data_IF_386946471594
#
_entry.id   IF_386946471594
#
_cell.length_a   1.000
_cell.length_b   1.000
_cell.length_c   1.000
_cell.angle_alpha   90.00
_cell.angle_beta   90.00
_cell.angle_gamma   90.00
#
_symmetry.space_group_name_H-M   'P 1'
#
loop_
_entity.id
_entity.type
_entity.pdbx_description
1 polymer ?
#
# COMPACT_ATOMS: atom_id res chain seq x y z
N UNK A 1 -8.58 37.08 4.50
CA UNK A 1 -7.10 36.37 3.85
C UNK A 1 -6.93 34.77 3.70
N UNK A 2 -7.46 34.07 3.38
CA UNK A 2 -7.33 32.38 3.31
C UNK A 2 -6.08 32.04 3.15
N UNK A 3 -5.73 30.95 4.16
CA UNK A 3 -4.91 30.17 4.14
C UNK A 3 -4.89 28.78 3.00
N UNK A 4 -4.81 28.67 2.05
CA UNK A 4 -4.82 27.48 1.44
C UNK A 4 -4.83 26.54 2.61
N UNK A 5 -5.44 25.07 2.53
CA UNK A 5 -5.20 23.89 2.90
C UNK A 5 -4.18 22.98 2.00
N UNK A 6 -3.48 22.72 2.33
CA UNK A 6 -2.67 21.53 1.47
C UNK A 6 -2.65 20.64 2.25
N UNK A 7 -3.05 19.54 1.78
CA UNK A 7 -3.08 18.40 2.56
C UNK A 7 -4.18 17.25 1.60
N UNK A 8 -5.02 17.23 0.82
CA UNK A 8 -6.11 16.45 -0.28
C UNK A 8 -5.34 15.57 -0.53
N UNK A 9 -5.85 13.99 -0.65
CA UNK A 9 -5.38 13.40 -1.47
C UNK A 9 -6.16 13.30 -2.99
N UNK A 10 -5.27 13.32 -3.66
CA UNK A 10 -5.56 14.15 -5.37
C UNK A 10 -6.34 12.91 -5.84
N UNK A 11 -7.49 12.46 -5.70
CA UNK A 11 -8.30 11.83 -6.40
C UNK A 11 -8.32 12.91 -8.33
N UNK A 12 -7.21 11.98 -8.95
CA UNK A 12 -6.72 12.27 -10.38
C UNK A 12 -8.03 12.21 -11.03
N UNK A 13 -8.50 13.56 -11.55
CA UNK A 13 -9.85 13.80 -12.17
C UNK A 13 -9.80 13.11 -13.35
N UNK A 14 -11.04 12.43 -13.98
CA UNK A 14 -10.71 11.83 -15.97
C UNK A 14 -11.22 13.13 -16.39
N UNK A 15 -10.02 13.68 -17.31
CA UNK A 15 -10.59 14.61 -18.39
C UNK A 15 -8.76 14.72 -19.17
N UNK A 16 -8.93 14.26 -20.14
CA UNK A 16 -8.46 14.27 -21.62
C UNK A 16 -8.94 13.58 -22.73
N UNK A 17 -9.54 13.72 -23.67
CA UNK A 17 -9.92 12.93 -24.93
C UNK A 17 -8.88 13.12 -25.93
N UNK A 18 -8.03 12.10 -25.68
CA UNK A 18 -7.86 11.62 -27.46
C UNK A 18 -6.42 10.75 -27.02
N UNK A 19 -6.62 9.51 -26.89
CA UNK A 19 -5.89 8.61 -27.45
C UNK A 19 -6.96 7.09 -28.05
N UNK A 20 -6.88 7.00 -29.57
CA UNK A 20 -7.32 5.74 -29.88
C UNK A 20 -6.59 4.60 -29.76
N UNK A 21 -7.13 3.28 -29.30
CA UNK A 21 -6.37 2.16 -28.99
C UNK A 21 -5.87 1.38 -30.21
N UNK A 22 -4.54 1.36 -30.22
CA UNK A 22 -4.15 0.32 -31.21
C UNK A 22 -3.48 -0.41 -30.13
N UNK A 23 -3.55 -2.10 -30.09
CA UNK A 23 -3.60 -3.53 -29.13
C UNK A 23 -2.16 -3.61 -29.99
N UNK A 24 -1.02 -3.20 -29.03
CA UNK A 24 0.35 -3.73 -28.94
C UNK A 24 1.02 -3.60 -27.46
N UNK A 25 1.18 -4.74 -26.84
CA UNK A 25 1.07 -4.90 -25.25
C UNK A 25 2.27 -3.89 -25.33
N UNK A 26 2.95 -3.80 -25.13
CA UNK A 26 4.03 -2.82 -25.13
C UNK A 26 3.51 -0.94 -24.70
N UNK A 27 2.71 -0.62 -25.03
CA UNK A 27 2.20 1.17 -24.99
C UNK A 27 1.07 1.29 -23.94
N UNK A 28 0.87 0.06 -23.36
CA UNK A 28 -0.55 0.86 -22.24
C UNK A 28 0.24 0.60 -21.33
N UNK A 29 1.34 -0.11 -20.43
CA UNK A 29 2.28 -0.32 -19.91
C UNK A 29 3.01 1.23 -19.63
N UNK A 30 3.10 1.47 -20.35
CA UNK A 30 4.45 2.95 -20.87
C UNK A 30 3.40 3.90 -20.09
N UNK A 31 2.25 4.49 -20.79
CA UNK A 31 1.18 5.12 -20.46
C UNK A 31 0.41 5.40 -18.53
N UNK A 32 0.56 4.17 -18.33
CA UNK A 32 0.20 3.70 -17.17
C UNK A 32 1.08 4.08 -16.08
N UNK A 33 2.55 3.56 -16.40
CA UNK A 33 3.35 4.02 -15.97
C UNK A 33 3.58 5.68 -15.82
N UNK A 34 3.19 6.30 -16.33
CA UNK A 34 3.45 7.74 -16.33
C UNK A 34 2.58 8.94 -15.81
N UNK A 35 1.69 8.15 -15.63
CA UNK A 35 0.90 8.76 -14.37
C UNK A 35 1.42 8.45 -13.02
N UNK A 36 1.26 7.45 -12.68
CA UNK A 36 1.78 7.25 -11.02
C UNK A 36 3.42 7.75 -10.85
N UNK A 37 4.22 7.91 -11.84
CA UNK A 37 5.31 8.69 -11.82
C UNK A 37 5.31 10.33 -11.95
N UNK A 38 3.92 10.65 -12.48
CA UNK A 38 3.96 12.14 -12.40
C UNK A 38 2.98 12.73 -10.96
N UNK A 39 2.49 11.48 -10.34
CA UNK A 39 1.80 12.07 -8.98
C UNK A 39 2.76 11.95 -7.98
N UNK A 40 3.64 10.67 -7.80
CA UNK A 40 4.71 10.47 -6.79
C UNK A 40 6.02 11.71 -6.95
N UNK A 41 6.25 12.20 -8.30
CA UNK A 41 7.36 13.63 -8.35
C UNK A 41 6.72 14.03 -7.83
N UNK A 42 5.45 14.66 -7.55
CA UNK A 42 4.84 16.09 -6.74
C UNK A 42 4.33 15.58 -6.30
N UNK A 43 4.25 14.61 -5.06
CA UNK A 43 4.15 14.26 -3.57
C UNK A 43 5.66 13.77 -3.11
N UNK A 44 5.55 13.90 -1.22
CA UNK A 44 7.01 13.75 -1.03
C UNK A 44 6.37 12.53 0.11
N UNK A 45 6.72 11.69 -0.85
CA UNK A 45 6.57 10.22 0.17
C UNK A 45 7.42 9.89 1.10
N UNK A 46 9.00 10.36 1.27
CA UNK A 46 9.53 10.50 2.66
C UNK A 46 8.59 11.25 4.12
N UNK A 47 8.34 12.21 3.66
CA UNK A 47 7.37 12.67 4.90
C UNK A 47 6.15 12.08 5.07
N UNK A 48 5.44 11.33 4.34
CA UNK A 48 3.66 10.53 4.66
C UNK A 48 4.06 9.91 5.73
N UNK A 49 4.78 8.81 6.01
CA UNK A 49 4.87 8.33 7.39
C UNK A 49 5.36 8.83 8.97
N UNK A 50 6.26 10.05 8.78
CA UNK A 50 6.32 11.23 9.77
C UNK A 50 5.45 12.12 10.52
N UNK A 51 3.99 12.03 9.84
CA UNK A 51 2.62 12.54 10.31
C UNK A 51 1.92 11.76 11.57
N UNK A 52 1.33 12.14 12.35
CA UNK A 52 0.66 11.91 13.09
C UNK A 52 -0.05 10.09 12.79
N UNK A 53 -0.64 10.22 11.86
CA UNK A 53 -1.72 9.34 10.98
C UNK A 53 -0.34 7.98 10.47
N UNK A 54 0.24 8.99 9.95
CA UNK A 54 1.57 7.70 9.32
C UNK A 54 2.09 7.34 10.16
N UNK A 55 2.71 7.60 11.73
CA UNK A 55 3.24 6.87 12.43
C UNK A 55 2.40 5.91 13.35
N UNK A 56 1.13 5.99 13.44
CA UNK A 56 0.10 4.72 13.66
C UNK A 56 0.37 3.86 12.40
N UNK A 57 -0.10 4.08 11.36
CA UNK A 57 0.43 3.11 10.25
C UNK A 57 1.60 2.07 10.63
N UNK A 58 2.83 3.35 10.88
CA UNK A 58 4.49 2.72 10.42
C UNK A 58 4.28 1.56 11.70
N UNK A 59 3.78 2.25 12.78
CA UNK A 59 4.12 1.24 14.47
C UNK A 59 3.24 0.17 13.83
N UNK A 60 1.85 0.03 14.09
CA UNK A 60 0.70 -0.56 13.69
C UNK A 60 1.75 -2.03 12.98
N UNK A 61 2.17 -1.52 11.73
CA UNK A 61 3.21 -2.32 10.88
C UNK A 61 3.90 -3.24 11.43
N UNK A 62 5.19 -2.37 11.65
CA UNK A 62 6.06 -2.53 12.71
C UNK A 62 5.67 -3.96 13.33
N UNK A 63 4.82 -3.66 14.11
CA UNK A 63 4.88 -4.36 15.07
C UNK A 63 4.32 -5.82 14.91
N UNK A 64 3.23 -5.98 13.80
CA UNK A 64 3.41 -7.39 13.28
C UNK A 64 4.42 -7.66 12.34
N UNK A 65 5.16 -7.19 11.64
CA UNK A 65 6.63 -7.26 11.09
C UNK A 65 7.15 -8.43 12.10
N UNK A 66 7.52 -7.42 13.23
CA UNK A 66 8.34 -8.34 14.62
C UNK A 66 7.65 -9.32 15.19
N UNK A 67 6.17 -9.65 15.41
CA UNK A 67 5.82 -10.58 15.35
C UNK A 67 5.91 -11.64 14.28
N UNK A 68 6.40 -11.45 12.91
CA UNK A 68 6.43 -12.25 12.37
C UNK A 68 7.87 -12.73 12.13
N UNK A 69 8.99 -12.28 12.33
CA UNK A 69 10.54 -12.02 12.61
C UNK A 69 10.51 -12.98 13.85
N UNK A 70 9.99 -12.95 14.78
CA UNK A 70 9.83 -13.96 16.31
C UNK A 70 11.15 -13.61 16.58
N UNK A 71 12.19 -12.71 17.13
CA UNK A 71 13.35 -12.55 17.18
C UNK A 71 14.46 -13.43 16.31
N UNK A 72 13.93 -14.08 15.10
CA UNK A 72 14.87 -14.57 13.85
C UNK A 72 15.77 -12.96 13.66
N UNK A 73 17.54 -13.25 13.59
CA UNK A 73 18.42 -12.46 12.95
C UNK A 73 18.57 -12.71 11.75
N UNK A 74 19.14 -11.46 10.69
CA UNK A 74 20.13 -11.83 9.23
C UNK A 74 18.70 -12.39 8.61
N UNK A 75 17.92 -12.13 8.33
CA UNK A 75 16.60 -12.61 7.25
C UNK A 75 17.14 -11.83 6.17
N UNK A 76 16.65 -12.51 4.95
CA UNK A 76 16.61 -11.88 3.78
C UNK A 76 14.93 -11.56 3.49
N UNK A 77 14.77 -9.79 3.35
CA UNK A 77 13.86 -9.27 2.89
C UNK A 77 13.52 -8.50 2.16
N UNK A 78 12.27 -8.75 0.87
CA UNK A 78 12.19 -7.98 0.01
C UNK A 78 11.42 -7.15 0.47
N UNK A 79 11.18 -5.77 0.28
CA UNK A 79 10.47 -5.04 -0.24
C UNK A 79 9.77 -3.78 -1.46
N UNK A 80 9.03 -4.74 -1.78
CA UNK A 80 8.33 -4.61 -3.12
C UNK A 80 7.15 -3.04 -3.22
N UNK A 81 7.59 -2.00 -4.03
CA UNK A 81 6.78 -0.88 -3.63
C UNK A 81 7.26 -0.31 -2.54
N UNK A 82 9.00 0.12 -2.25
CA UNK A 82 9.09 0.24 -1.31
C UNK A 82 9.51 1.89 -0.60
N UNK A 83 8.63 2.30 -1.67
CA UNK A 83 8.47 3.96 -2.20
C UNK A 83 9.93 4.48 -2.06
N UNK A 84 10.59 5.60 -1.07
CA UNK A 84 11.40 6.11 -0.27
C UNK A 84 12.36 5.38 1.00
N UNK A 85 11.60 3.89 1.00
CA UNK A 85 12.77 3.14 1.92
C UNK A 85 12.11 2.78 3.62
N UNK A 86 10.92 3.66 4.20
CA UNK A 86 10.97 3.48 5.51
C UNK A 86 11.07 1.91 6.11
N UNK A 87 9.90 1.54 5.48
CA UNK A 87 10.18 -0.05 6.03
C UNK A 87 11.70 -0.78 5.57
N UNK A 88 11.97 -0.80 4.65
CA UNK A 88 13.47 -1.19 4.45
C UNK A 88 14.62 -0.43 5.45
N UNK A 89 14.87 0.46 5.44
CA UNK A 89 15.57 1.05 6.83
C UNK A 89 15.74 0.86 8.33
N UNK A 90 14.36 0.72 8.48
CA UNK A 90 14.14 0.60 9.65
C UNK A 90 14.44 -1.21 9.95
N UNK A 91 14.04 -2.01 9.37
CA UNK A 91 14.16 -3.50 8.88
C UNK A 91 16.00 -3.84 8.84
N UNK A 92 16.70 -2.79 8.33
CA UNK A 92 18.12 -2.67 7.97
C UNK A 92 19.09 -2.61 8.92
N UNK A 93 18.37 -1.26 9.83
CA UNK A 93 18.79 -1.29 11.42
C UNK A 93 18.91 -2.01 12.18
N UNK A 94 18.03 -3.14 12.18
CA UNK A 94 17.67 -4.60 12.83
C UNK A 94 18.22 -5.69 12.32
N UNK A 95 19.56 -5.48 11.70
CA UNK A 95 20.74 -6.13 11.23
C UNK A 95 19.63 -7.35 10.21
N UNK A 96 18.62 -6.87 9.58
CA UNK A 96 18.22 -7.86 8.50
C UNK A 96 18.90 -7.65 6.92
N UNK A 97 18.93 -8.00 6.04
CA UNK A 97 19.33 -8.24 4.85
C UNK A 97 18.32 -7.72 3.30
N UNK A 98 17.98 -6.46 3.36
CA UNK A 98 17.25 -5.99 2.50
C UNK A 98 17.51 -5.63 1.26
N UNK A 99 16.43 -6.40 -0.06
CA UNK A 99 16.25 -5.85 -1.27
C UNK A 99 14.80 -4.97 -1.79
N UNK A 100 15.54 -3.80 -1.92
CA UNK A 100 14.09 -3.17 -2.65
C UNK A 100 13.94 -3.01 -3.74
N UNK A 101 12.61 -2.82 -4.25
CA UNK A 101 11.88 -2.62 -5.46
C UNK A 101 11.28 -1.16 -5.40
N UNK A 102 11.04 -0.44 -6.41
CA UNK A 102 10.59 0.62 -6.86
C UNK A 102 10.32 0.91 -7.85
N UNK A 103 8.99 1.31 -8.59
CA UNK A 103 8.94 1.56 -9.67
C UNK A 103 9.32 2.90 -9.91
N UNK A 104 9.24 3.65 -9.19
CA UNK A 104 9.31 5.47 -9.09
C UNK A 104 10.52 5.41 -8.99
N UNK A 105 11.21 5.91 -9.91
CA UNK A 105 12.75 6.53 -10.26
C UNK A 105 13.26 7.60 -9.05
N UNK A 106 12.48 8.49 -9.04
CA UNK A 106 12.47 9.47 -8.31
C UNK A 106 12.48 8.73 -6.80
N UNK A 107 11.83 8.05 -6.38
CA UNK A 107 11.97 7.29 -5.21
C UNK A 107 13.10 6.39 -4.50
N UNK A 108 13.65 5.61 -5.84
CA UNK A 108 14.45 4.75 -5.35
C UNK A 108 16.21 5.28 -4.98
N UNK A 109 15.61 6.79 -5.91
CA UNK A 109 17.30 7.97 -5.68
C UNK A 109 17.28 8.45 -4.56
N UNK A 110 15.78 9.15 -3.89
CA UNK A 110 15.98 9.38 -2.40
C UNK A 110 16.15 8.41 -1.39
N UNK A 111 15.85 6.97 -1.68
CA UNK A 111 16.58 5.65 -1.02
C UNK A 111 18.07 5.34 -0.96
N UNK A 112 18.49 5.56 -1.76
CA UNK A 112 19.95 5.67 -2.16
C UNK A 112 21.06 6.43 -2.16
N UNK A 113 20.11 7.88 -1.57
CA UNK A 113 20.69 8.72 -1.38
C UNK A 113 21.16 8.82 -0.10
N UNK A 114 20.14 7.85 0.80
CA UNK A 114 20.37 7.59 2.63
C UNK A 114 21.62 6.98 2.99
N UNK A 115 22.29 6.33 1.52
CA UNK A 115 23.55 5.42 1.86
C UNK A 115 23.54 4.16 2.39
N UNK A 116 22.28 3.60 2.57
CA UNK A 116 21.96 2.11 3.80
C UNK A 116 22.40 1.22 3.01
N UNK A 117 22.48 0.37 3.77
CA UNK A 117 22.65 -0.73 3.27
C UNK A 117 21.57 -2.10 2.71
N UNK A 118 20.98 -1.21 1.88
CA UNK A 118 20.09 -2.15 1.06
C UNK A 118 20.45 -2.11 -0.17
N UNK A 119 20.54 -3.49 -0.50
CA UNK A 119 19.96 -3.38 -2.86
C UNK A 119 18.64 -2.93 -3.45
N UNK A 120 19.17 -2.52 -4.13
CA UNK A 120 18.06 -1.38 -4.26
C UNK A 120 17.93 -1.18 -6.32
N UNK A 121 16.60 -2.10 -6.48
CA UNK A 121 16.42 -2.14 -7.86
C UNK A 121 15.31 -0.96 -8.76
N UNK A 122 14.91 -0.68 -9.34
CA UNK A 122 14.13 0.07 -9.93
C UNK A 122 13.46 -0.73 -11.13
N UNK A 123 11.93 -0.89 -10.12
CA UNK A 123 11.36 -2.12 -11.26
C UNK A 123 9.91 -2.12 -11.14
N UNK A 124 9.31 -3.30 -11.75
CA UNK A 124 7.53 -3.04 -11.66
C UNK A 124 7.08 -4.37 -11.01
N UNK A 125 6.21 -4.35 -9.98
CA UNK A 125 6.09 -5.75 -9.03
C UNK A 125 4.86 -6.35 -9.92
N UNK A 126 4.70 -6.36 -11.27
CA UNK A 126 4.36 -7.57 -12.42
C UNK A 126 5.29 -8.02 -12.95
N UNK A 127 6.68 -8.01 -12.90
CA UNK A 127 7.66 -8.61 -12.94
C UNK A 127 9.20 -8.44 -12.38
N UNK A 128 8.96 -9.42 -11.57
CA UNK A 128 10.54 -9.22 -10.87
C UNK A 128 11.49 -10.74 -10.89
N UNK A 129 11.17 -11.02 -12.26
CA UNK A 129 12.35 -11.72 -13.20
C UNK A 129 14.01 -11.22 -12.39
N UNK A 130 13.95 -10.15 -12.62
CA UNK A 130 15.94 -10.18 -12.09
C UNK A 130 15.71 -10.65 -10.71
N UNK A 131 15.14 -11.04 -9.85
CA UNK A 131 14.99 -11.66 -8.53
C UNK A 131 15.30 -13.23 -8.27
N UNK A 132 15.76 -13.80 -7.89
CA UNK A 132 16.27 -14.92 -7.63
C UNK A 132 15.08 -15.34 -7.08
N UNK A 133 14.68 -16.89 -7.49
CA UNK A 133 13.19 -17.22 -7.00
C UNK A 133 14.12 -18.01 -5.02
N UNK A 134 13.19 -18.59 -4.61
CA UNK A 134 12.84 -18.94 -3.24
C UNK A 134 13.98 -18.31 -2.44
N UNK A 135 14.83 -16.94 -2.82
CA UNK A 135 15.11 -16.20 -1.72
C UNK A 135 14.84 -15.69 -0.69
N UNK A 136 13.87 -14.73 -0.49
CA UNK A 136 13.53 -14.35 0.57
C UNK A 136 12.74 -14.88 2.03
N UNK A 137 12.80 -14.55 3.32
CA UNK A 137 12.20 -14.93 4.05
C UNK A 137 11.49 -14.67 4.24
N UNK A 138 10.76 -13.04 4.25
CA UNK A 138 9.92 -12.08 4.01
C UNK A 138 9.65 -11.49 3.28
N UNK A 139 8.62 -11.45 2.11
CA UNK A 139 8.45 -9.85 1.43
C UNK A 139 7.20 -9.14 1.50
N UNK A 140 7.67 -7.64 1.69
CA UNK A 140 6.84 -7.24 2.09
C UNK A 140 6.08 -6.45 0.57
N UNK A 141 4.89 -6.08 0.47
CA UNK A 141 4.45 -5.47 -0.84
C UNK A 141 3.20 -4.43 -0.61
N UNK A 142 3.79 -2.93 0.11
CA UNK A 142 3.18 -2.19 0.51
C UNK A 142 3.02 -0.87 -0.18
N UNK A 143 2.05 -0.76 -1.72
CA UNK A 143 1.70 0.12 -2.28
C UNK A 143 1.37 -0.60 -4.04
N UNK A 144 2.27 -1.15 -4.20
CA UNK A 144 1.64 -1.93 -5.58
C UNK A 144 0.24 -2.40 -6.09
N UNK A 145 -0.46 -2.78 -4.93
CA UNK A 145 -1.85 -3.45 -4.96
C UNK A 145 -2.86 -2.27 -4.75
N UNK A 146 -2.13 -0.67 -4.59
CA UNK A 146 -3.09 0.00 -4.78
C UNK A 146 -3.29 0.49 -6.24
N UNK A 147 -2.22 0.52 -7.25
CA UNK A 147 -2.31 0.52 -8.64
C UNK A 147 -2.65 -0.12 -9.56
N UNK A 148 -2.93 -1.15 -8.99
CA UNK A 148 -3.75 -2.44 -10.05
C UNK A 148 -5.10 -2.67 -9.95
N UNK A 149 -5.72 -2.40 -11.55
CA UNK A 149 -7.08 -2.13 -11.91
C UNK A 149 -8.09 -3.41 -12.05
N UNK A 150 -6.86 -4.97 -12.16
CA UNK A 150 -7.64 -5.82 -12.34
C UNK A 150 -7.34 -7.17 -11.59
N UNK A 151 -8.16 -7.70 -10.78
CA UNK A 151 -8.16 -8.84 -10.40
C UNK A 151 -6.20 -9.97 -10.98
N UNK A 152 -6.43 -9.64 -12.79
CA UNK A 152 -5.51 -10.28 -12.75
C UNK A 152 -4.28 -9.49 -12.63
N UNK A 153 -3.99 -8.74 -12.46
CA UNK A 153 -2.86 -7.81 -12.22
C UNK A 153 -2.04 -8.10 -11.06
N UNK A 154 -3.43 -8.09 -10.16
CA UNK A 154 -3.06 -8.63 -8.62
C UNK A 154 -2.47 -9.59 -8.54
N UNK A 155 -3.27 -10.98 -9.11
CA UNK A 155 -2.45 -12.46 -9.08
C UNK A 155 -1.74 -12.45 -9.73
N UNK A 156 -1.36 -11.69 -10.78
CA UNK A 156 0.30 -11.72 -11.47
C UNK A 156 1.35 -11.39 -10.60
N UNK A 157 0.73 -10.22 -9.75
CA UNK A 157 1.44 -9.83 -8.20
C UNK A 157 1.95 -10.50 -7.37
N UNK A 158 0.75 -11.33 -7.03
CA UNK A 158 0.97 -12.37 -5.52
C UNK A 158 1.79 -13.69 -6.74
N UNK A 159 1.52 -13.56 -7.67
CA UNK A 159 2.62 -15.11 -7.73
C UNK A 159 3.83 -14.65 -8.25
N UNK A 160 4.73 -13.64 -8.81
CA UNK A 160 5.84 -13.18 -8.64
C UNK A 160 5.96 -12.85 -7.12
N UNK A 161 6.12 -12.75 -6.26
CA UNK A 161 6.22 -12.55 -4.60
C UNK A 161 6.06 -13.99 -4.00
N UNK A 162 5.55 -14.81 -4.74
CA UNK A 162 5.41 -16.01 -4.27
C UNK A 162 7.23 -16.82 -4.85
N UNK A 163 7.03 -16.40 -6.25
CA UNK A 163 8.02 -17.25 -7.02
C UNK A 163 9.39 -16.45 -5.79
N UNK A 164 9.44 -15.34 -5.63
CA UNK A 164 10.94 -15.00 -4.70
C UNK A 164 10.85 -15.07 -3.68
N UNK A 165 10.04 -15.73 -2.60
CA UNK A 165 9.54 -15.95 -1.05
C UNK A 165 9.80 -17.59 -1.39
N UNK A 166 10.69 -17.92 -0.12
CA UNK A 166 11.29 -19.29 0.17
C UNK A 166 9.85 -20.14 0.40
N UNK A 167 9.39 -21.50 0.59
CA UNK A 167 8.51 -22.31 0.99
C UNK A 167 8.78 -21.76 2.39
N UNK A 168 7.58 -22.26 2.89
CA UNK A 168 7.02 -21.52 4.61
C UNK A 168 7.53 -20.05 4.97
N UNK A 169 7.79 -19.30 3.60
CA UNK A 169 8.10 -17.67 3.54
C UNK A 169 6.89 -16.84 3.90
N UNK A 170 7.33 -15.72 4.63
CA UNK A 170 6.07 -14.86 4.80
C UNK A 170 5.65 -14.35 3.80
N UNK A 171 4.57 -13.44 3.17
CA UNK A 171 4.40 -12.37 2.09
C UNK A 171 3.27 -11.82 2.73
N UNK A 172 3.87 -10.61 2.86
CA UNK A 172 3.07 -9.04 3.64
C UNK A 172 1.82 -8.49 2.66
N UNK A 173 0.71 -8.42 2.11
CA UNK A 173 0.80 -7.59 1.00
C UNK A 173 -0.66 -6.42 1.43
N UNK A 174 -0.63 -5.24 0.85
CA UNK A 174 -1.15 -4.27 2.09
C UNK A 174 -2.18 -3.88 0.97
N UNK A 175 -3.44 -3.46 0.73
CA UNK A 175 -4.70 -3.01 0.12
C UNK A 175 -4.85 -2.26 1.05
N UNK A 176 -5.54 -1.31 0.11
CA UNK A 176 -6.43 0.14 0.17
C UNK A 176 -7.72 -0.12 0.07
N UNK A 177 -8.81 0.32 1.17
CA UNK A 177 -10.29 -0.27 1.15
C UNK A 177 -10.90 1.00 0.88
N UNK A 178 -12.26 0.51 0.31
CA UNK A 178 -13.39 0.87 -0.37
C UNK A 178 -13.81 2.24 0.90
N UNK A 179 -13.85 2.27 1.99
CA UNK A 179 -14.25 2.64 3.14
C UNK A 179 -13.39 3.99 2.75
N UNK A 180 -11.84 4.06 2.67
CA UNK A 180 -11.51 5.31 2.17
C UNK A 180 -11.93 6.31 1.37
N UNK A 181 -11.78 6.09 0.41
CA UNK A 181 -12.95 6.72 -0.79
C UNK A 181 -14.29 7.59 -0.39
N UNK A 182 -14.73 6.50 0.14
CA UNK A 182 -16.50 6.61 0.53
C UNK A 182 -16.16 7.76 1.89
N UNK A 183 -15.59 7.47 3.00
CA UNK A 183 -15.79 8.02 4.16
C UNK A 183 -15.34 9.69 4.14
N UNK A 184 -13.89 9.61 3.34
CA UNK A 184 -13.08 10.59 3.06
C UNK A 184 -13.03 11.99 1.70
N UNK A 185 -13.32 11.14 1.00
CA UNK A 185 -13.58 11.78 -0.26
C UNK A 185 -15.05 12.43 -0.64
N UNK A 186 -16.01 11.06 -0.97
CA UNK A 186 -17.80 11.01 -1.03
C UNK A 186 -18.49 12.36 0.01
N UNK A 187 -17.60 11.67 1.61
CA UNK A 187 -18.77 12.51 2.29
C UNK A 187 -17.76 13.46 3.19
N UNK A 188 -16.52 13.22 3.46
CA UNK A 188 -15.51 13.96 3.89
C UNK A 188 -15.33 15.62 2.99
N UNK A 189 -15.84 15.55 2.13
CA UNK A 189 -15.27 16.67 0.76
C UNK A 189 -16.58 16.99 0.27
N UNK A 190 -18.10 16.36 0.49
CA UNK A 190 -19.39 16.29 0.10
C UNK A 190 -19.58 16.37 -1.12
N UNK A 191 -18.82 15.26 -1.66
CA UNK A 191 -18.81 14.57 -3.20
C UNK A 191 -19.53 13.36 -3.35
N UNK A 192 -20.20 13.04 -2.19
CA UNK A 192 -20.98 11.63 -2.92
C UNK A 192 -21.98 12.18 -3.78
N UNK A 193 -22.98 13.22 -4.25
CA UNK A 193 -23.95 13.02 -5.27
C UNK A 193 -23.09 13.50 -6.74
N UNK A 194 -22.13 13.88 -6.86
CA UNK A 194 -21.03 13.70 -7.70
C UNK A 194 -20.53 12.53 -8.47
N UNK A 195 -20.19 11.50 -7.39
CA UNK A 195 -19.87 10.28 -7.67
C UNK A 195 -20.78 9.33 -7.81
N UNK A 196 -21.99 9.79 -7.44
CA UNK A 196 -23.06 8.79 -7.88
C UNK A 196 -23.50 8.81 -9.46
N UNK A 197 -23.47 10.36 -9.76
CA UNK A 197 -23.89 10.94 -10.90
C UNK A 197 -23.22 10.91 -12.14
N UNK A 198 -21.89 10.53 -11.69
CA UNK A 198 -20.66 10.07 -12.61
C UNK A 198 -20.80 8.28 -12.54
N UNK A 199 -21.04 7.54 -12.08
CA UNK A 199 -21.15 6.14 -12.32
C UNK A 199 -19.67 5.67 -11.17
N UNK A 200 -18.86 6.83 -10.76
CA UNK A 200 -17.84 5.74 -10.00
C UNK A 200 -18.01 5.05 -8.81
N UNK A 201 -19.73 5.26 -8.26
CA UNK A 201 -19.85 3.91 -6.86
C UNK A 201 -20.79 2.95 -8.32
N UNK A 202 -21.24 1.97 -7.12
CA UNK A 202 -21.72 1.00 -7.44
C UNK A 202 -23.51 1.55 -6.58
N UNK A 203 -24.79 0.66 -6.24
CA UNK A 203 -25.45 1.20 -5.57
C UNK A 203 -25.20 0.92 -3.92
N UNK A 204 -24.64 -0.09 -4.46
CA UNK A 204 -24.49 -0.30 -2.02
C UNK A 204 -22.44 0.37 -2.19
N UNK A 205 -22.21 1.23 -2.85
CA UNK A 205 -21.47 2.01 -2.64
C UNK A 205 -19.73 1.31 -2.95
N UNK A 206 -19.77 0.39 -3.75
CA UNK A 206 -18.26 -0.01 -4.03
C UNK A 206 -18.24 0.60 -4.74
N UNK A 207 -16.66 1.44 -5.13
CA UNK A 207 -15.92 1.94 -5.91
C UNK A 207 -15.79 1.54 -7.09
N UNK A 208 -16.03 2.08 -8.35
CA UNK A 208 -15.53 1.28 -9.62
C UNK A 208 -14.30 2.22 -10.33
N UNK A 209 -13.50 1.51 -10.31
CA UNK A 209 -12.40 1.72 -10.89
C UNK A 209 -12.21 2.39 -12.32
N UNK A 210 -11.82 3.17 -12.88
CA UNK A 210 -11.68 3.83 -14.33
C UNK A 210 -10.26 3.18 -14.13
N UNK A 211 -9.34 3.13 -16.38
CA UNK A 211 -8.70 3.13 -16.39
C UNK A 211 -7.77 3.88 -16.23
N UNK A 212 -7.97 5.28 -15.91
CA UNK A 212 -7.12 6.64 -15.65
C UNK A 212 -7.30 6.73 -14.15
N UNK A 213 -7.60 6.04 -13.16
CA UNK A 213 -7.61 6.26 -11.54
C UNK A 213 -6.27 5.63 -10.84
N UNK A 214 -5.81 6.65 -10.29
CA UNK A 214 -4.24 6.56 -9.96
C UNK A 214 -4.41 5.13 -8.59
N UNK A 215 -5.49 5.48 -7.66
CA UNK A 215 -5.95 4.45 -6.95
C UNK A 215 -7.43 3.58 -7.13
N UNK A 216 -6.81 2.38 -7.21
CA UNK A 216 -7.85 0.60 -7.24
C UNK A 216 -7.99 0.10 -5.77
N UNK A 217 -9.54 0.68 -5.27
CA UNK A 217 -10.03 0.48 -4.03
C UNK A 217 -10.78 -0.54 -3.86
N UNK A 218 -10.61 -1.98 -2.69
CA UNK A 218 -11.05 -3.22 -2.30
C UNK A 218 -11.68 -3.12 -1.55
N UNK A 219 -13.03 -3.84 -1.20
CA UNK A 219 -13.61 -4.67 0.23
C UNK A 219 -12.43 -5.90 0.95
N UNK A 220 -13.08 -5.84 1.84
CA UNK A 220 -12.55 -6.82 2.24
C UNK A 220 -12.77 -8.46 2.01
N UNK A 221 -13.71 -8.34 1.65
CA UNK A 221 -14.66 -9.76 0.43
C UNK A 221 -13.55 -9.82 -1.08
N UNK A 222 -13.42 -8.97 -1.28
CA UNK A 222 -12.47 -8.69 -2.77
C UNK A 222 -11.14 -9.68 -1.72
N UNK A 223 -10.21 -8.76 -1.19
CA UNK A 223 -9.19 -9.31 -0.80
C UNK A 223 -8.96 -10.87 -0.26
N UNK A 224 -10.04 -10.98 0.53
CA UNK A 224 -10.65 -12.28 0.45
C UNK A 224 -10.77 -13.76 -0.76
N UNK A 225 -11.46 -12.75 -1.71
CA UNK A 225 -11.17 -13.28 -3.07
C UNK A 225 -10.09 -13.87 -3.80
N UNK A 226 -9.35 -12.48 -3.81
CA UNK A 226 -7.70 -13.01 -4.09
C UNK A 226 -7.48 -13.84 -3.46
N UNK A 227 -7.15 -14.12 -2.04
CA UNK A 227 -6.65 -14.56 -1.11
C UNK A 227 -6.85 -16.24 -1.83
N UNK A 228 -7.67 -16.16 -1.31
CA UNK A 228 -8.55 -17.84 -2.06
C UNK A 228 -8.21 -18.02 -3.35
N UNK A 229 -8.29 -17.19 -4.34
CA UNK A 229 -7.55 -17.50 -6.04
C UNK A 229 -6.52 -17.58 -6.42
N UNK A 230 -5.20 -16.93 -4.95
CA UNK A 230 -4.20 -16.98 -5.15
C UNK A 230 -3.74 -18.99 -4.67
N UNK A 231 -4.62 -19.37 -3.75
CA UNK A 231 -3.99 -20.61 -3.29
C UNK A 231 -3.20 -20.57 -2.06
N UNK A 232 -2.85 -19.43 -1.82
CA UNK A 232 -2.05 -19.09 -0.85
C UNK A 232 -2.72 -19.25 0.92
N UNK A 233 -2.32 -19.70 1.89
CA UNK A 233 -2.83 -19.77 3.54
C UNK A 233 -2.58 -18.58 4.59
N UNK A 234 -4.11 -18.02 4.46
CA UNK A 234 -3.43 -17.17 5.15
C UNK A 234 -3.18 -17.15 6.78
N UNK A 235 -1.95 -16.36 7.22
CA UNK A 235 -1.34 -16.43 8.62
C UNK A 235 -2.44 -15.61 9.29
N UNK A 236 -2.78 -14.59 8.92
CA UNK A 236 -3.49 -13.14 9.28
C UNK A 236 -3.67 -12.04 8.66
N UNK A 237 -4.88 -11.46 8.95
CA UNK A 237 -5.07 -10.12 8.37
C UNK A 237 -5.22 -9.28 9.60
N UNK A 238 -4.50 -7.64 9.32
CA UNK A 238 -4.75 -6.70 9.99
C UNK A 238 -5.26 -5.30 9.19
N UNK A 239 -5.71 -4.19 10.00
CA UNK A 239 -5.46 -2.84 9.75
C UNK A 239 -4.55 -2.54 10.11
N UNK A 240 -3.84 -1.74 8.98
CA UNK A 240 -2.47 -0.96 9.41
C UNK A 240 -2.68 0.82 10.22
N UNK A 241 -3.76 1.18 10.22
CA UNK A 241 -3.88 2.33 11.09
C UNK A 241 -5.28 2.37 11.93
N UNK A 242 -6.15 1.29 11.83
CA UNK A 242 -7.48 1.73 11.94
C UNK A 242 -8.26 3.02 11.84
N UNK A 243 -8.95 3.68 12.59
CA UNK A 243 -9.58 5.24 12.19
C UNK A 243 -8.64 5.99 12.04
N UNK A 244 -7.29 6.21 12.26
CA UNK A 244 -6.10 7.04 12.37
C UNK A 244 -5.93 7.95 11.29
N UNK A 245 -6.59 7.50 10.10
CA UNK A 245 -6.57 8.32 8.91
C UNK A 245 -7.75 9.28 8.69
N UNK A 246 -8.97 9.12 9.36
CA UNK A 246 -10.20 9.66 9.71
C UNK A 246 -10.31 10.47 10.41
N UNK A 247 -9.22 10.50 11.66
CA UNK A 247 -9.09 11.55 12.83
C UNK A 247 -7.83 12.23 12.96
N UNK A 248 -7.12 12.51 11.59
CA UNK A 248 -6.09 13.04 11.73
C UNK A 248 -6.10 14.90 12.19
N UNK A 249 -7.05 15.30 12.20
CA UNK A 249 -7.18 16.51 13.25
C UNK A 249 -7.13 15.99 14.79
N UNK A 250 -7.95 14.97 15.16
CA UNK A 250 -8.38 15.30 16.52
C UNK A 250 -6.79 14.21 16.95
N UNK A 251 -6.16 13.51 15.79
CA UNK A 251 -4.49 12.93 16.37
C UNK A 251 -3.44 13.92 16.37
N UNK A 252 -3.63 14.75 15.54
CA UNK A 252 -2.62 16.41 15.74
C UNK A 252 -3.03 17.15 16.81
N UNK A 253 -4.32 16.93 17.85
CA UNK A 253 -4.73 17.84 18.68
C UNK A 253 -3.84 17.16 20.06
N UNK A 254 -4.04 15.92 19.70
CA UNK A 254 -3.40 15.17 21.06
C UNK A 254 -2.23 15.31 21.37
N UNK A 255 -2.08 15.21 23.07
CA UNK A 255 -0.89 15.21 23.86
C UNK A 255 0.00 14.16 23.18
N UNK A 256 1.47 14.26 23.88
CA UNK A 256 2.16 12.61 23.51
C UNK A 256 1.46 11.44 24.53
N UNK A 257 1.26 11.61 25.34
CA UNK A 257 0.78 10.13 26.49
C UNK A 257 -0.72 10.29 25.81
N UNK A 258 -1.47 10.62 25.50
CA UNK A 258 -2.62 10.08 25.05
C UNK A 258 -2.40 9.63 23.86
N UNK A 259 -1.53 10.01 22.52
CA UNK A 259 -1.42 10.22 21.36
C UNK A 259 -0.67 8.06 21.19
N UNK A 260 0.41 7.66 22.29
CA UNK A 260 0.84 6.92 22.55
C UNK A 260 -0.15 5.44 23.09
N UNK A 261 -1.08 6.07 23.66
CA UNK A 261 -2.38 5.09 24.07
C UNK A 261 -3.17 4.85 22.74
N UNK A 262 -3.24 5.78 21.88
CA UNK A 262 -4.41 5.59 20.50
C UNK A 262 -3.12 4.67 19.49
N UNK A 263 -1.76 4.69 19.88
CA UNK A 263 -1.09 3.75 19.04
C UNK A 263 -1.34 2.35 19.73
N UNK A 264 -1.14 2.17 20.99
CA UNK A 264 -1.11 1.13 21.44
C UNK A 264 -2.48 0.19 21.63
N UNK A 265 -3.69 1.38 21.42
CA UNK A 265 -5.37 1.07 21.52
C UNK A 265 -5.68 0.23 19.68
N UNK A 266 -4.88 1.13 19.07
CA UNK A 266 -4.91 0.79 17.67
C UNK A 266 -4.19 -1.02 17.33
N UNK A 267 -2.89 -1.28 17.55
CA UNK A 267 -2.28 -2.35 17.95
C UNK A 267 -2.94 -3.51 18.21
N UNK A 268 -3.90 -3.01 19.55
CA UNK A 268 -4.80 -4.18 20.04
C UNK A 268 -5.71 -4.69 19.42
N UNK A 269 -6.38 -3.27 18.54
CA UNK A 269 -7.58 -3.79 17.44
C UNK A 269 -7.22 -4.29 16.59
N UNK A 270 -6.22 -3.82 16.05
CA UNK A 270 -6.09 -3.87 14.47
C UNK A 270 -6.24 -5.25 13.72
N UNK A 271 -6.36 -6.68 14.75
CA UNK A 271 -6.89 -8.15 14.40
C UNK A 271 -8.09 -8.61 14.15
N UNK A 272 -8.74 -7.59 15.32
CA UNK A 272 -10.25 -7.85 15.61
C UNK A 272 -11.12 -7.49 14.22
N UNK A 273 -11.71 -8.36 13.68
CA UNK A 273 -12.31 -9.03 12.37
C UNK A 273 -13.88 -7.99 12.43
N UNK A 274 -14.73 -7.83 13.24
CA UNK A 274 -15.39 -6.40 13.24
C UNK A 274 -14.58 -5.19 12.80
N UNK A 275 -13.53 -4.83 12.46
CA UNK A 275 -12.98 -3.71 13.15
C UNK A 275 -11.79 -3.38 11.49
N UNK A 276 -11.78 -4.84 10.44
CA UNK A 276 -10.42 -4.91 9.60
C UNK A 276 -11.17 -3.98 8.53
N UNK A 277 -12.40 -4.29 8.20
CA UNK A 277 -13.20 -3.47 7.30
C UNK A 277 -13.30 -1.37 7.04
N UNK A 278 -13.04 -1.30 8.22
CA UNK A 278 -13.47 -0.29 8.84
C UNK A 278 -12.70 1.22 9.20
N UNK A 279 -11.25 0.07 8.17
CA UNK A 279 -9.69 1.42 8.06
C UNK A 279 -9.45 1.94 6.38
N UNK A 280 -8.61 2.46 6.85
CA UNK A 280 -7.81 2.88 5.44
C UNK A 280 -7.32 1.62 4.49
N UNK A 281 -6.48 0.95 5.39
CA UNK A 281 -6.01 -0.04 4.62
C UNK A 281 -5.74 -1.41 5.77
N UNK A 282 -5.27 -2.71 5.22
CA UNK A 282 -5.38 -3.89 5.75
C UNK A 282 -4.32 -4.26 4.61
N UNK A 283 -3.85 -5.25 5.30
CA UNK A 283 -2.69 -6.04 5.40
C UNK A 283 -2.93 -7.71 4.95
N UNK A 284 -2.94 -8.37 4.50
CA UNK A 284 -3.37 -9.67 4.44
C UNK A 284 -1.86 -10.55 4.34
N UNK A 285 -1.59 -11.24 5.17
CA UNK A 285 -0.52 -12.14 5.96
C UNK A 285 -0.77 -13.66 5.14
N UNK A 286 0.73 -14.02 4.38
CA UNK A 286 0.58 -15.13 3.75
C UNK A 286 1.48 -15.83 3.91
N UNK A 287 1.29 -17.09 3.83
CA UNK A 287 2.11 -18.39 4.25
C UNK A 287 2.65 -18.75 2.90
N UNK A 288 3.95 -18.48 1.78
CA UNK A 288 4.10 -19.16 0.62
C UNK A 288 4.47 -20.68 1.16
N UNK A 289 3.64 -21.73 0.57
CA UNK A 289 3.23 -22.85 0.77
C UNK A 289 4.61 -23.65 -0.27
#
# INVERSE_FOLDING_TARGET
MGKKRNGGVAFALPGNPLLKLHSQWGVASLTYMTNIEKYYNKFNEDHRLTTRHGIVEMTCTMHHIQKAIDGRQGLSIADIGCGTGRYSIELCHQGHQLTAVELVKRNIEVLRAKHEKIKTWQGNALDLSFLEENKFDITLCFGPMYHLHTEEERLTVIEQLKRITKPGGLIFIAYILNENAIIRYCFGENKIGECLEKGWLTEDFHTVTQPDDLYSYVRLDDVNAIQKKSGLERKTIFSQEGAADYMRRELNAMDEATFRHFVDYTIAISQRPELLGAGTHVVDVLING
#
